data_IF_911342464036
#
_entry.id   IF_911342464036
#
_cell.length_a   1.000
_cell.length_b   1.000
_cell.length_c   1.000
_cell.angle_alpha   90.00
_cell.angle_beta   90.00
_cell.angle_gamma   90.00
#
_symmetry.space_group_name_H-M   'P 1'
#
loop_
_entity.id
_entity.type
_entity.pdbx_description
1 polymer ?
#
# COMPACT_ATOMS: atom_id res chain seq x y z
N UNK A 1 16.87 21.62 -5.59
CA UNK A 1 17.19 19.65 -5.72
C UNK A 1 15.45 19.60 -6.13
N UNK A 2 15.74 18.38 -7.61
CA UNK A 2 14.64 18.38 -8.34
C UNK A 2 13.62 17.33 -7.94
N UNK A 3 12.20 17.92 -7.99
CA UNK A 3 11.58 16.31 -7.46
C UNK A 3 10.78 15.34 -8.67
N UNK A 4 11.21 14.40 -8.32
CA UNK A 4 10.97 12.93 -9.28
C UNK A 4 9.66 12.88 -9.07
N UNK A 5 9.05 13.31 -10.15
CA UNK A 5 7.47 12.75 -10.30
C UNK A 5 6.78 11.44 -11.09
N UNK A 6 6.43 10.61 -10.84
CA UNK A 6 5.82 9.22 -11.53
C UNK A 6 4.43 9.25 -11.65
N UNK A 7 3.79 9.12 -12.63
CA UNK A 7 2.26 8.71 -12.67
C UNK A 7 2.25 7.25 -13.19
N UNK A 8 1.29 6.52 -12.53
CA UNK A 8 1.57 5.26 -12.38
C UNK A 8 0.00 4.74 -12.45
N UNK A 9 -0.48 3.91 -13.38
CA UNK A 9 -1.76 3.44 -13.19
C UNK A 9 -1.88 1.77 -13.56
N UNK A 10 -3.02 1.00 -13.16
CA UNK A 10 -3.61 -0.05 -13.42
C UNK A 10 -4.74 -0.06 -13.17
N UNK A 11 -4.83 -1.63 -13.88
CA UNK A 11 -6.63 -2.11 -13.93
C UNK A 11 -6.82 -3.14 -13.49
N UNK A 12 -7.50 -3.77 -12.77
CA UNK A 12 -7.93 -4.61 -12.54
C UNK A 12 -7.94 -5.80 -13.71
N UNK A 13 -7.49 -6.97 -13.17
CA UNK A 13 -7.32 -7.76 -13.78
C UNK A 13 -8.33 -8.40 -14.80
N UNK A 14 -9.43 -8.99 -13.89
CA UNK A 14 -10.85 -9.53 -14.47
C UNK A 14 -11.83 -8.03 -14.03
N UNK A 15 -11.47 -7.31 -14.73
CA UNK A 15 -12.56 -5.89 -14.75
C UNK A 15 -12.60 -4.42 -15.18
N UNK A 16 -13.68 -3.70 -15.09
CA UNK A 16 -13.16 -2.22 -15.49
C UNK A 16 -12.66 -2.00 -14.29
N UNK A 17 -12.13 -2.07 -13.45
CA UNK A 17 -11.40 -1.52 -12.22
C UNK A 17 -10.18 -0.65 -12.47
N UNK A 18 -10.05 0.79 -11.77
CA UNK A 18 -8.73 1.33 -12.64
C UNK A 18 -8.49 2.34 -11.19
N UNK A 19 -6.61 2.48 -11.36
CA UNK A 19 -6.39 3.42 -10.42
C UNK A 19 -5.51 3.66 -11.16
N UNK A 20 -5.33 5.16 -10.58
CA UNK A 20 -4.86 6.60 -11.34
C UNK A 20 -3.89 6.85 -10.11
N UNK A 21 -2.46 7.01 -9.87
CA UNK A 21 -1.44 7.38 -8.87
C UNK A 21 -0.56 8.30 -9.30
N UNK A 22 -0.53 9.31 -8.51
CA UNK A 22 0.92 10.06 -8.70
C UNK A 22 1.65 10.14 -7.59
N UNK A 23 2.91 9.92 -8.10
CA UNK A 23 4.23 9.53 -7.29
C UNK A 23 4.88 10.43 -6.94
N UNK A 24 5.30 11.57 -6.11
CA UNK A 24 6.21 12.34 -5.88
C UNK A 24 7.31 12.34 -4.67
N UNK A 25 8.83 12.22 -5.45
CA UNK A 25 9.33 11.65 -4.27
C UNK A 25 9.93 13.30 -4.15
N UNK A 26 10.58 13.90 -2.75
CA UNK A 26 11.10 15.12 -2.36
C UNK A 26 11.89 15.01 -1.44
N UNK A 27 12.86 16.07 -1.59
CA UNK A 27 14.00 15.28 -0.59
C UNK A 27 13.31 14.97 0.83
N UNK A 28 13.66 13.97 1.35
CA UNK A 28 13.20 13.30 2.71
C UNK A 28 11.81 12.95 2.20
N UNK A 29 10.89 13.13 2.01
CA UNK A 29 9.36 12.57 1.75
C UNK A 29 8.85 11.97 0.57
N UNK A 30 8.25 10.97 0.41
CA UNK A 30 7.41 10.55 -0.29
C UNK A 30 5.89 10.74 -0.14
N UNK A 31 5.55 10.94 -1.20
CA UNK A 31 3.67 11.00 -1.13
C UNK A 31 2.84 10.53 -2.64
N UNK A 32 2.23 9.65 -2.13
CA UNK A 32 1.17 9.16 -2.92
C UNK A 32 -0.02 9.63 -2.62
N UNK A 33 -0.53 10.25 -3.90
CA UNK A 33 -2.12 10.65 -4.29
C UNK A 33 -2.67 9.80 -5.30
N UNK A 34 -3.40 8.85 -5.00
CA UNK A 34 -4.21 8.04 -5.65
C UNK A 34 -5.59 7.85 -5.83
N UNK A 35 -6.66 7.77 -6.82
CA UNK A 35 -8.57 7.51 -7.34
C UNK A 35 -7.92 6.64 -7.56
N UNK A 36 -8.99 5.50 -7.01
CA UNK A 36 -9.45 3.98 -7.60
C UNK A 36 -10.84 3.90 -7.57
N UNK A 37 -11.50 3.46 -8.64
CA UNK A 37 -12.47 3.03 -9.12
C UNK A 37 -12.83 1.68 -9.21
N UNK A 38 -13.63 0.95 -7.81
CA UNK A 38 -13.78 -0.50 -8.04
C UNK A 38 -14.67 -0.50 -8.63
N UNK A 39 -14.77 -1.61 -9.35
CA UNK A 39 -15.91 -2.30 -10.16
C UNK A 39 -16.28 -3.95 -9.07
N UNK A 40 -16.93 -4.30 -8.92
CA UNK A 40 -17.33 -5.40 -8.48
C UNK A 40 -19.04 -5.15 -7.92
N UNK A 41 -19.36 -6.24 -7.22
CA UNK A 41 -20.81 -6.36 -6.67
C UNK A 41 -21.33 -5.19 -5.95
N UNK A 42 -20.75 -4.86 -5.12
CA UNK A 42 -20.72 -3.12 -4.54
C UNK A 42 -19.77 -2.17 -5.37
N UNK A 43 -20.20 -1.53 -6.34
CA UNK A 43 -18.92 -0.06 -6.55
C UNK A 43 -19.15 0.74 -5.82
N UNK A 44 -17.77 1.61 -5.50
CA UNK A 44 -17.34 2.78 -5.02
C UNK A 44 -16.11 3.25 -5.97
N UNK A 45 -15.76 4.60 -5.30
CA UNK A 45 -14.66 4.89 -5.82
C UNK A 45 -13.52 5.83 -4.84
N UNK A 46 -12.68 5.70 -4.49
CA UNK A 46 -11.88 5.85 -3.25
C UNK A 46 -10.89 7.08 -3.88
N UNK A 47 -10.27 8.26 -3.06
CA UNK A 47 -9.00 8.69 -3.01
C UNK A 47 -8.09 8.36 -1.91
N UNK A 48 -6.97 8.03 -2.10
CA UNK A 48 -6.61 7.86 -0.71
C UNK A 48 -4.60 8.60 -0.84
N UNK A 49 -4.73 9.23 -0.20
CA UNK A 49 -2.78 9.86 -0.05
C UNK A 49 -2.29 8.97 1.21
N UNK A 50 -0.62 8.61 0.48
CA UNK A 50 0.10 8.15 2.01
C UNK A 50 1.08 8.99 1.55
N UNK A 51 1.77 9.52 2.75
CA UNK A 51 3.17 10.35 3.42
C UNK A 51 3.86 9.02 4.15
N UNK A 52 5.41 9.27 3.00
CA UNK A 52 6.00 8.47 3.69
C UNK A 52 7.15 9.30 4.29
N UNK A 53 7.78 8.89 5.15
CA UNK A 53 9.95 9.61 5.30
C UNK A 53 10.29 9.06 4.12
N UNK A 54 12.02 9.65 3.94
CA UNK A 54 12.82 9.11 3.37
C UNK A 54 13.18 7.38 3.38
N UNK A 55 12.87 6.54 4.13
CA UNK A 55 13.13 5.21 4.78
C UNK A 55 11.76 4.46 4.73
N UNK A 56 10.52 5.23 3.78
CA UNK A 56 9.39 4.38 3.47
C UNK A 56 8.65 4.45 4.58
N UNK A 57 8.99 4.86 5.64
CA UNK A 57 8.38 4.72 6.69
C UNK A 57 6.63 5.23 6.49
N UNK A 58 5.43 5.33 6.71
CA UNK A 58 4.34 5.84 6.50
C UNK A 58 4.66 7.00 7.63
N UNK A 59 3.96 7.60 7.48
CA UNK A 59 3.71 9.29 8.85
C UNK A 59 2.07 9.97 8.31
N UNK A 60 1.08 8.98 7.49
CA UNK A 60 -0.05 9.66 7.44
C UNK A 60 -0.32 8.69 6.17
N UNK A 61 -1.93 8.45 6.53
CA UNK A 61 -3.08 7.85 5.49
C UNK A 61 -4.04 8.54 5.47
N UNK A 62 -4.49 9.23 4.25
CA UNK A 62 -5.67 9.18 4.12
C UNK A 62 -6.84 8.68 3.25
N UNK A 63 -8.03 8.22 3.33
CA UNK A 63 -8.79 7.60 2.70
C UNK A 63 -10.12 8.11 2.53
N UNK A 64 -10.59 8.46 1.53
CA UNK A 64 -11.86 9.44 1.42
C UNK A 64 -12.53 8.78 0.24
N UNK A 65 -13.88 8.18 0.57
CA UNK A 65 -15.14 7.67 0.23
C UNK A 65 -15.95 8.59 -0.75
N UNK A 66 -15.82 8.76 -1.99
CA UNK A 66 -16.16 9.15 -2.78
C UNK A 66 -17.59 9.04 -2.90
N UNK A 67 -18.52 10.17 -2.32
CA UNK A 67 -20.19 10.50 -2.68
C UNK A 67 -20.67 9.59 -1.46
N UNK A 68 -19.73 8.95 -0.31
CA UNK A 68 -20.19 9.19 1.00
C UNK A 68 -20.27 9.88 2.02
N UNK A 69 -18.91 10.66 1.92
CA UNK A 69 -18.43 12.11 2.73
C UNK A 69 -17.98 11.02 4.10
N UNK A 70 -17.45 9.72 4.25
CA UNK A 70 -16.74 9.03 4.79
C UNK A 70 -15.40 9.21 4.83
N UNK A 71 -14.33 9.65 5.26
CA UNK A 71 -12.67 9.46 5.67
C UNK A 71 -12.21 8.93 6.57
N UNK A 72 -11.29 8.46 6.21
CA UNK A 72 -10.39 7.46 7.71
C UNK A 72 -9.26 8.51 7.02
N UNK A 73 -8.58 8.81 8.57
CA UNK A 73 -7.47 9.97 8.82
C UNK A 73 -6.38 8.59 9.92
N UNK A 74 -5.78 8.36 9.12
CA UNK A 74 -4.26 7.67 10.21
C UNK A 74 -3.17 8.25 10.16
N UNK A 75 -2.49 9.09 11.47
CA UNK A 75 -1.04 9.77 11.69
C UNK A 75 -0.65 8.43 12.35
N UNK A 76 1.12 8.82 11.89
CA UNK A 76 1.99 7.62 12.68
C UNK A 76 3.27 8.69 13.03
N UNK A 77 3.68 8.36 14.10
CA UNK A 77 4.63 9.03 14.42
C UNK A 77 6.42 8.39 13.61
N UNK A 78 5.95 7.44 12.79
CA UNK A 78 6.69 6.81 12.31
C UNK A 78 7.63 5.73 12.77
N UNK A 79 7.50 5.56 14.00
CA UNK A 79 8.22 4.17 14.61
C UNK A 79 7.09 3.69 15.73
N UNK A 80 6.14 3.45 14.80
CA UNK A 80 5.21 2.33 14.90
C UNK A 80 4.07 3.00 16.03
N UNK A 81 3.38 3.73 16.53
CA UNK A 81 2.91 3.88 17.01
C UNK A 81 1.57 5.02 15.93
N UNK A 82 0.08 4.78 16.01
CA UNK A 82 -0.81 5.09 14.84
C UNK A 82 -1.89 5.83 16.29
N UNK A 83 -2.18 7.31 15.45
CA UNK A 83 -3.40 7.56 15.94
C UNK A 83 -4.52 7.37 14.47
N UNK A 84 -5.55 7.54 15.00
CA UNK A 84 -6.58 7.47 14.75
C UNK A 84 -7.89 8.41 15.05
N UNK A 85 -8.13 9.91 14.65
CA UNK A 85 -9.35 10.26 15.10
C UNK A 85 -8.66 11.05 16.32
N UNK A 86 -7.59 11.27 16.31
CA UNK A 86 -7.13 11.84 17.88
C UNK A 86 -7.01 10.75 19.34
N UNK A 87 -7.40 9.41 18.80
CA UNK A 87 -7.25 8.69 19.67
C UNK A 87 -6.06 7.39 19.20
N UNK A 88 -5.24 6.98 19.90
CA UNK A 88 -4.16 5.85 19.68
C UNK A 88 -4.30 4.77 19.32
N UNK A 89 -4.19 3.86 18.65
CA UNK A 89 -4.62 2.58 18.28
C UNK A 89 -3.10 1.59 18.62
N UNK A 90 -3.41 1.09 19.50
CA UNK A 90 -2.37 0.41 20.48
C UNK A 90 -2.50 -1.07 19.34
N UNK A 91 -3.56 -1.48 18.90
CA UNK A 91 -3.44 -2.88 18.41
C UNK A 91 -2.50 -2.53 17.26
N UNK A 92 -2.01 -1.36 16.16
CA UNK A 92 -0.98 -1.35 15.69
C UNK A 92 0.47 -0.97 16.23
N UNK A 93 0.62 -1.39 17.51
CA UNK A 93 1.89 -0.93 18.24
C UNK A 93 3.10 -2.00 17.04
N UNK A 94 4.14 -1.07 16.56
CA UNK A 94 5.46 -1.49 16.28
C UNK A 94 4.89 -1.51 14.47
N UNK A 95 3.41 -1.23 13.77
CA UNK A 95 3.18 -1.06 12.44
C UNK A 95 3.88 -0.28 11.81
N UNK A 96 4.09 -0.32 10.99
CA UNK A 96 4.93 0.55 10.25
C UNK A 96 4.37 0.92 8.59
N UNK A 97 3.83 -0.20 7.82
CA UNK A 97 3.27 -0.25 6.76
C UNK A 97 1.69 0.04 6.62
N UNK A 98 0.96 0.85 5.90
CA UNK A 98 -0.12 0.78 5.70
C UNK A 98 -0.48 0.02 4.35
N UNK A 99 -1.65 -0.85 4.91
CA UNK A 99 -2.18 -1.73 3.50
C UNK A 99 -3.74 -1.51 3.26
N UNK A 100 -3.77 -0.71 2.12
CA UNK A 100 -5.54 -0.36 1.04
C UNK A 100 -5.79 -1.63 0.39
N UNK A 101 -7.22 -2.20 0.46
CA UNK A 101 -7.14 -3.65 0.16
C UNK A 101 -7.77 -3.19 -1.51
N UNK A 102 -7.29 -2.06 -1.75
CA UNK A 102 -8.02 -1.54 -3.38
C UNK A 102 -6.50 -1.30 -4.37
N UNK A 103 -5.51 -1.59 -4.05
CA UNK A 103 -4.44 -1.12 -4.72
C UNK A 103 -2.93 -1.91 -4.40
N UNK A 104 -2.41 -1.97 -5.67
CA UNK A 104 -1.13 -2.58 -5.39
C UNK A 104 0.08 -2.37 -4.96
N UNK A 105 -0.45 -0.59 -5.39
CA UNK A 105 0.48 0.30 -4.59
C UNK A 105 1.47 0.05 -3.30
N UNK A 106 0.09 -0.26 -2.33
CA UNK A 106 0.98 -0.83 -0.78
C UNK A 106 1.97 -1.22 -0.51
N UNK A 107 1.86 -2.27 -1.83
CA UNK A 107 3.32 -3.60 -1.45
C UNK A 107 4.24 -2.91 -1.89
N UNK A 108 4.75 -1.62 -2.63
CA UNK A 108 5.75 -1.06 -2.66
C UNK A 108 6.74 -0.80 -1.01
N UNK A 109 5.35 -0.34 -0.38
CA UNK A 109 6.16 0.47 1.04
C UNK A 109 7.43 -0.31 1.59
N UNK A 110 6.22 -1.80 1.99
CA UNK A 110 7.44 -2.92 2.87
C UNK A 110 8.71 -3.58 1.76
N UNK A 111 8.57 -3.51 0.37
CA UNK A 111 9.35 -3.64 -0.66
C UNK A 111 10.71 -2.75 -0.64
N UNK A 112 10.62 -1.02 -0.84
CA UNK A 112 11.41 -0.22 -0.73
C UNK A 112 11.86 -0.08 0.86
N UNK A 113 11.00 -0.07 1.76
CA UNK A 113 11.67 -0.31 2.70
C UNK A 113 12.79 -1.15 3.50
N UNK A 114 12.18 -2.84 3.36
CA UNK A 114 13.16 -4.08 3.67
C UNK A 114 14.10 -3.93 2.58
N UNK A 115 14.29 -3.80 1.55
CA UNK A 115 15.22 -4.17 0.54
C UNK A 115 15.94 -5.69 1.00
N UNK A 116 15.15 -6.06 0.91
CA UNK A 116 15.64 -7.48 0.67
C UNK A 116 16.35 -8.24 -0.77
N UNK A 117 17.54 -8.71 -0.13
CA UNK A 117 18.31 -9.53 -1.44
C UNK A 117 17.58 -10.97 -1.34
N UNK A 118 18.02 -11.14 -2.78
CA UNK A 118 17.54 -12.51 -3.27
C UNK A 118 17.48 -13.62 -2.52
N UNK A 119 16.73 -14.22 -1.71
CA UNK A 119 16.72 -15.55 -0.67
C UNK A 119 16.04 -14.99 0.25
N UNK A 120 16.36 -13.80 0.95
CA UNK A 120 15.51 -13.47 2.03
C UNK A 120 13.79 -13.28 2.15
N UNK A 121 13.57 -13.23 3.61
CA UNK A 121 11.85 -13.20 3.79
C UNK A 121 12.34 -12.17 5.15
N UNK A 122 11.08 -11.38 5.52
CA UNK A 122 10.65 -10.73 6.51
C UNK A 122 9.32 -10.63 6.80
N UNK A 123 9.05 -11.43 7.82
CA UNK A 123 7.39 -11.13 8.27
C UNK A 123 7.33 -9.57 9.04
N UNK A 124 6.24 -9.08 8.60
CA UNK A 124 5.82 -7.53 9.24
C UNK A 124 4.33 -7.78 9.29
N UNK A 125 3.65 -6.83 10.04
CA UNK A 125 2.45 -6.57 10.25
C UNK A 125 1.82 -4.88 9.86
N UNK A 126 1.18 -4.97 8.79
CA UNK A 126 0.41 -3.69 8.11
C UNK A 126 -0.94 -3.35 8.67
N UNK A 127 -1.30 -1.94 8.90
CA UNK A 127 -2.27 -1.86 8.91
C UNK A 127 -3.32 -1.38 7.60
N UNK A 128 -3.90 -2.94 7.95
CA UNK A 128 -4.76 -3.48 7.08
C UNK A 128 -6.09 -2.64 7.26
N UNK A 129 -6.46 -1.76 5.95
CA UNK A 129 -7.36 -1.00 5.91
C UNK A 129 -8.28 -1.65 4.54
N UNK A 130 -9.35 -2.20 5.22
CA UNK A 130 -10.63 -2.77 4.16
C UNK A 130 -11.53 -1.65 3.89
N UNK A 131 -11.57 -1.61 2.31
CA UNK A 131 -12.76 -1.01 1.81
C UNK A 131 -13.88 -1.55 1.16
N UNK A 132 -14.91 -1.34 1.46
CA UNK A 132 -15.32 0.41 1.58
C UNK A 132 -15.89 0.67 2.84
N UNK A 133 -15.90 -0.30 4.00
CA UNK A 133 -16.24 -0.32 5.32
C UNK A 133 -14.83 0.80 6.23
N UNK A 134 -13.87 1.18 6.42
CA UNK A 134 -12.86 1.79 6.62
C UNK A 134 -12.40 1.28 7.85
N UNK A 135 -12.06 -0.18 8.14
CA UNK A 135 -12.20 -0.97 9.02
C UNK A 135 -10.80 -1.11 8.88
N UNK A 136 -9.70 -0.87 10.33
CA UNK A 136 -8.28 -0.58 10.45
C UNK A 136 -7.76 -2.08 11.15
N UNK A 137 -7.09 -3.01 10.63
CA UNK A 137 -7.11 -4.21 11.42
C UNK A 137 -5.51 -4.56 11.19
N UNK A 138 -4.65 -4.78 12.44
CA UNK A 138 -3.53 -5.40 11.98
C UNK A 138 -3.84 -6.57 11.03
N UNK A 139 -2.79 -6.94 10.06
CA UNK A 139 -2.30 -8.24 9.52
C UNK A 139 -1.10 -8.22 9.61
N UNK A 140 -1.11 -9.55 10.04
CA UNK A 140 0.94 -10.04 9.84
C UNK A 140 0.77 -11.10 8.36
N UNK A 141 1.86 -10.38 7.39
CA UNK A 141 2.10 -10.70 6.40
C UNK A 141 3.31 -11.29 6.35
N UNK A 142 4.28 -11.72 5.04
CA UNK A 142 5.50 -11.88 4.90
C UNK A 142 5.98 -11.85 3.55
N UNK A 143 7.05 -11.10 2.91
CA UNK A 143 7.89 -11.03 1.97
C UNK A 143 9.07 -11.86 1.61
N UNK A 144 8.77 -12.21 0.68
CA UNK A 144 10.26 -13.27 0.27
C UNK A 144 10.60 -12.56 -1.25
N UNK A 145 12.01 -12.10 -1.14
CA UNK A 145 12.40 -11.46 -2.36
C UNK A 145 13.06 -12.53 -3.00
N UNK A 146 12.48 -13.11 -4.24
CA UNK A 146 12.74 -14.15 -5.04
C UNK A 146 13.88 -13.45 -6.42
N UNK A 147 14.01 -12.23 -6.60
CA UNK A 147 14.67 -12.00 -7.65
C UNK A 147 14.82 -10.40 -7.26
N UNK A 148 16.05 -10.14 -6.86
CA UNK A 148 16.30 -8.90 -6.60
C UNK A 148 16.11 -7.52 -7.84
N UNK A 149 15.28 -6.89 -7.26
CA UNK A 149 14.59 -5.71 -7.79
C UNK A 149 13.94 -6.10 -9.21
N UNK A 150 12.82 -7.42 -8.51
CA UNK A 150 11.90 -8.16 -10.03
C UNK A 150 10.90 -8.75 -9.30
N UNK A 151 11.20 -9.73 -8.42
CA UNK A 151 10.48 -10.41 -7.88
C UNK A 151 10.51 -10.82 -6.37
N UNK A 152 8.97 -10.65 -5.67
CA UNK A 152 8.66 -10.97 -4.58
C UNK A 152 7.46 -11.64 -4.58
N UNK A 153 8.02 -12.77 -3.33
CA UNK A 153 6.58 -13.66 -2.87
C UNK A 153 5.88 -13.04 -2.36
N UNK A 154 4.61 -12.27 -2.19
CA UNK A 154 4.01 -12.13 -0.70
C UNK A 154 2.80 -12.97 -0.25
N UNK A 155 3.08 -13.44 1.19
CA UNK A 155 2.39 -14.46 2.26
C UNK A 155 1.09 -13.70 2.92
N UNK A 156 0.39 -14.25 2.77
CA UNK A 156 -0.70 -14.08 4.24
C UNK A 156 0.08 -14.72 5.06
N UNK A 157 0.20 -14.16 6.45
CA UNK A 157 -0.01 -14.65 7.76
C UNK A 157 -1.24 -15.62 8.24
N UNK A 158 -2.84 -14.80 8.02
CA UNK A 158 -3.56 -15.15 8.46
C UNK A 158 -4.60 -15.95 7.38
N UNK A 159 -3.98 -16.33 6.62
CA UNK A 159 -4.66 -17.89 5.40
C UNK A 159 -3.46 -18.41 4.61
N UNK A 160 -4.01 -19.32 3.53
CA UNK A 160 -3.08 -19.92 2.74
C UNK A 160 -2.98 -19.14 1.77
N UNK A 161 -2.72 -17.80 1.49
CA UNK A 161 -3.02 -16.99 0.53
C UNK A 161 -1.66 -16.71 0.17
N UNK A 162 -1.22 -16.64 -1.39
CA UNK A 162 -0.06 -16.06 -1.63
C UNK A 162 0.08 -16.01 -3.04
N UNK A 163 0.60 -14.84 -2.85
CA UNK A 163 1.37 -14.37 -4.58
C UNK A 163 2.59 -13.64 -5.26
N UNK A 164 2.89 -13.84 -6.49
CA UNK A 164 4.23 -13.68 -6.72
C UNK A 164 3.88 -12.03 -7.12
N UNK A 165 4.49 -11.07 -6.74
CA UNK A 165 4.76 -10.04 -7.18
C UNK A 165 5.83 -9.86 -8.55
N UNK A 166 5.60 -9.16 -9.82
CA UNK A 166 6.60 -8.27 -10.34
C UNK A 166 6.45 -6.83 -10.15
N UNK A 167 7.52 -6.31 -10.17
CA UNK A 167 7.75 -4.93 -9.79
C UNK A 167 8.77 -4.53 -10.43
N UNK A 168 9.08 -3.19 -10.94
CA UNK A 168 9.57 -2.66 -11.71
C UNK A 168 11.19 -2.05 -10.75
N UNK A 169 12.26 -1.16 -11.33
CA UNK A 169 13.31 -0.66 -10.57
C UNK A 169 13.00 0.50 -9.31
N UNK A 170 11.60 0.53 -9.43
CA UNK A 170 11.25 1.52 -8.53
C UNK A 170 10.74 0.94 -7.35
N UNK A 171 10.31 -0.61 -7.47
CA UNK A 171 9.76 -1.36 -6.19
C UNK A 171 8.17 -1.28 -6.92
N UNK A 172 7.60 -0.47 -7.60
CA UNK A 172 6.46 -0.52 -8.09
C UNK A 172 5.98 -1.51 -8.51
N UNK A 173 4.87 -2.12 -8.30
CA UNK A 173 3.97 -3.78 -8.56
C UNK A 173 3.81 -3.30 -10.46
N UNK A 174 4.43 -4.11 -10.96
CA UNK A 174 3.96 -4.49 -12.72
C UNK A 174 2.47 -5.42 -12.53
N UNK A 175 3.16 -6.72 -11.68
CA UNK A 175 1.95 -7.37 -12.26
C UNK A 175 1.51 -8.40 -10.73
N UNK A 176 0.07 -8.32 -10.36
CA UNK A 176 -0.26 -9.04 -8.89
C UNK A 176 -1.05 -9.73 -9.95
N UNK A 177 -0.97 -11.28 -10.00
CA UNK A 177 -1.70 -11.95 -10.91
C UNK A 177 -3.09 -12.08 -9.89
N UNK A 178 -4.14 -12.28 -10.98
CA UNK A 178 -5.53 -12.20 -10.53
C UNK A 178 -5.85 -10.96 -9.79
N UNK A 179 -5.68 -9.70 -9.65
CA UNK A 179 -5.94 -8.28 -8.83
C UNK A 179 -5.85 -7.48 -9.92
N UNK A 180 -4.77 -7.11 -10.12
CA UNK A 180 -3.91 -6.38 -10.90
C UNK A 180 -3.01 -6.00 -12.00
N UNK A 181 -3.09 -5.16 -13.24
CA UNK A 181 -1.88 -5.02 -14.10
C UNK A 181 -1.86 -3.80 -14.29
N UNK A 182 -0.54 -3.07 -14.42
CA UNK A 182 0.01 -2.11 -15.05
C UNK A 182 -0.14 -1.97 -16.53
N UNK A 183 -0.64 -0.38 -16.70
CA UNK A 183 -0.52 -0.05 -18.06
C UNK A 183 0.44 -0.21 -18.55
#
# INVERSE_FOLDING_TARGET
MSEDMKIVRWHEWDGPGIEHLELRERAGEVLADSVVICSGQTPFAVRYRIECDANWRARSVTVDMIGSGQTLVLVSDGEGHWIRDGSAVPELDGVLDPDVTVTPFTNTLPIRRLRLSTGQSADITTAFIRLPTLTVVANPQRYTCLEEGRRYLYESRASDFRRELEIDADGLVVTYPDFWQRE
#
